data_IF_799463065798
#
_entry.id   IF_799463065798
#
_cell.length_a   1.000
_cell.length_b   1.000
_cell.length_c   1.000
_cell.angle_alpha   90.00
_cell.angle_beta   90.00
_cell.angle_gamma   90.00
#
_symmetry.space_group_name_H-M   'P 1'
#
loop_
_entity.id
_entity.type
_entity.pdbx_description
1 polymer ?
#
# COMPACT_ATOMS: atom_id res chain seq x y z
N UNK A 1 -2.55 21.04 2.81
CA UNK A 1 -1.70 19.97 3.07
C UNK A 1 -1.75 19.44 1.57
N UNK A 2 -1.15 19.41 0.80
CA UNK A 2 -0.95 19.34 -0.68
C UNK A 2 -1.17 17.86 -1.05
N UNK A 3 -1.73 16.89 -2.01
CA UNK A 3 -1.27 15.55 -2.50
C UNK A 3 -0.66 15.67 -3.29
N UNK A 4 0.65 14.94 -3.83
CA UNK A 4 1.17 14.29 -4.75
C UNK A 4 1.25 12.76 -5.05
N UNK A 5 2.08 12.35 -6.10
CA UNK A 5 2.18 11.09 -6.53
C UNK A 5 3.74 10.79 -5.90
N UNK A 6 3.51 9.53 -5.38
CA UNK A 6 4.54 8.89 -4.55
C UNK A 6 5.35 8.46 -5.37
N UNK A 7 6.86 8.51 -4.87
CA UNK A 7 7.65 7.90 -5.63
C UNK A 7 7.73 6.28 -5.83
N UNK A 8 8.22 5.39 -7.02
CA UNK A 8 8.33 4.23 -7.41
C UNK A 8 8.03 3.47 -6.37
N UNK A 9 9.56 3.71 -5.73
CA UNK A 9 10.54 3.15 -4.62
C UNK A 9 9.38 3.13 -3.90
N UNK A 10 8.59 3.74 -3.38
CA UNK A 10 8.00 3.86 -2.02
C UNK A 10 6.44 3.05 -2.42
N UNK A 11 5.98 2.97 -3.74
CA UNK A 11 5.12 1.39 -4.04
C UNK A 11 5.71 0.50 -3.65
N UNK A 12 7.01 0.57 -4.50
CA UNK A 12 8.02 -1.26 -5.24
C UNK A 12 8.46 -1.78 -3.46
N UNK A 13 8.78 -0.83 -2.41
CA UNK A 13 8.98 -0.88 -1.28
C UNK A 13 8.10 -1.60 -0.41
N UNK A 14 6.74 -1.06 0.08
CA UNK A 14 5.66 -1.75 0.64
C UNK A 14 5.34 -3.31 -0.28
N UNK A 15 4.99 -3.39 -1.61
CA UNK A 15 4.97 -4.65 -2.49
C UNK A 15 5.69 -5.58 -1.83
N UNK A 16 7.30 -4.92 -2.49
CA UNK A 16 8.70 -6.21 -2.00
C UNK A 16 7.90 -6.62 -0.80
N UNK A 17 7.91 -5.88 0.26
CA UNK A 17 8.06 -6.54 2.04
C UNK A 17 6.56 -7.42 1.61
N UNK A 18 5.52 -6.94 1.66
CA UNK A 18 4.38 -7.87 1.55
C UNK A 18 4.62 -9.19 1.28
N UNK A 19 5.43 -9.09 -0.01
CA UNK A 19 5.67 -10.07 -0.91
C UNK A 19 6.10 -11.29 -0.32
N UNK A 20 7.42 -10.54 -0.03
CA UNK A 20 8.57 -11.23 1.02
C UNK A 20 7.93 -12.14 2.60
N UNK A 21 6.55 -11.29 2.74
CA UNK A 21 5.75 -11.66 4.44
C UNK A 21 4.79 -12.25 3.55
N UNK A 22 5.09 -12.90 2.24
CA UNK A 22 3.50 -13.80 2.11
C UNK A 22 1.78 -13.34 2.22
N UNK A 23 1.79 -11.79 2.21
CA UNK A 23 0.69 -11.50 2.83
C UNK A 23 -0.72 -11.51 1.71
N UNK A 24 -1.71 -12.07 1.72
CA UNK A 24 -2.72 -12.05 1.12
C UNK A 24 -3.91 -10.76 1.31
N UNK A 25 -4.48 -10.64 0.07
CA UNK A 25 -5.67 -9.74 0.47
C UNK A 25 -6.76 -10.70 -0.37
N UNK A 26 -7.73 -10.46 0.73
CA UNK A 26 -9.05 -11.16 1.14
C UNK A 26 -10.33 -10.90 0.45
N UNK A 27 -10.19 -9.70 0.07
CA UNK A 27 -11.22 -9.32 -0.56
C UNK A 27 -11.02 -8.14 -1.97
N UNK A 28 -11.82 -7.71 -3.00
CA UNK A 28 -13.10 -8.85 -3.21
C UNK A 28 -12.45 -10.51 -4.00
N UNK A 29 -11.31 -10.18 -3.87
CA UNK A 29 -10.44 -11.53 -4.39
C UNK A 29 -9.25 -11.63 -3.96
N UNK A 30 -9.22 -13.02 -3.83
CA UNK A 30 -7.91 -13.52 -3.25
C UNK A 30 -6.53 -13.21 -3.86
N UNK A 31 -6.37 -12.27 -3.60
CA UNK A 31 -4.39 -12.07 -4.34
C UNK A 31 -3.87 -12.21 -3.50
N UNK A 32 -2.60 -13.11 -3.91
CA UNK A 32 -0.98 -13.72 -3.42
C UNK A 32 -0.11 -12.20 -3.55
N UNK A 33 0.23 -11.40 -2.93
CA UNK A 33 1.28 -10.42 -3.33
C UNK A 33 2.60 -10.76 -3.17
N UNK A 34 2.62 -12.00 -3.58
CA UNK A 34 3.55 -12.50 -3.70
C UNK A 34 3.74 -13.40 -5.31
N UNK A 35 2.64 -14.04 -5.49
CA UNK A 35 2.54 -14.12 -6.71
C UNK A 35 1.60 -13.19 -8.27
N UNK A 36 1.11 -11.85 -7.55
CA UNK A 36 0.81 -11.01 -8.34
C UNK A 36 1.33 -9.88 -8.08
N UNK A 37 2.67 -9.18 -7.22
CA UNK A 37 2.80 -7.50 -7.29
C UNK A 37 3.22 -6.89 -8.06
N UNK A 38 3.42 -6.81 -9.37
CA UNK A 38 3.07 -6.15 -10.64
C UNK A 38 1.47 -5.41 -10.34
N UNK A 39 0.66 -6.38 -10.80
CA UNK A 39 -1.09 -6.25 -10.28
C UNK A 39 -0.98 -5.25 -9.28
N UNK A 40 -0.68 -5.76 -7.86
CA UNK A 40 -1.23 -5.05 -6.43
C UNK A 40 -0.26 -3.91 -6.22
N UNK A 41 1.11 -3.12 -7.45
CA UNK A 41 1.79 -2.40 -7.20
C UNK A 41 0.79 -0.99 -8.62
N UNK A 42 0.50 -1.54 -9.21
CA UNK A 42 -0.09 -0.82 -10.19
C UNK A 42 -1.11 -0.59 -9.90
N UNK A 43 -2.37 -0.97 -8.90
CA UNK A 43 -3.37 -0.96 -8.07
C UNK A 43 -3.58 0.23 -7.36
N UNK A 44 -2.23 0.77 -6.25
CA UNK A 44 -1.56 0.98 -5.83
C UNK A 44 -1.26 2.59 -6.45
N UNK A 45 -0.72 2.40 -7.20
CA UNK A 45 -0.11 3.72 -8.42
C UNK A 45 -1.43 4.51 -8.78
N UNK A 46 -2.31 3.71 -9.42
CA UNK A 46 -3.41 4.31 -9.93
C UNK A 46 -4.49 5.15 -9.26
N UNK A 47 -5.06 4.21 -7.52
CA UNK A 47 -5.73 4.94 -7.04
C UNK A 47 -4.73 6.07 -5.93
N UNK A 48 -3.21 6.48 -6.23
CA UNK A 48 -2.72 7.39 -5.98
C UNK A 48 -2.79 8.54 -6.86
N UNK A 49 -2.63 8.17 -8.28
CA UNK A 49 -2.82 9.18 -10.02
C UNK A 49 -4.52 9.57 -9.62
N UNK A 50 -5.73 8.90 -9.28
CA UNK A 50 -6.94 9.23 -8.91
C UNK A 50 -6.77 10.02 -8.14
N UNK A 51 -6.22 9.98 -6.77
CA UNK A 51 -6.44 11.21 -5.86
C UNK A 51 -5.96 12.45 -6.07
N UNK A 52 -4.61 12.61 -6.78
CA UNK A 52 -4.02 13.44 -7.17
C UNK A 52 -5.05 14.00 -7.92
N UNK A 53 -5.89 13.18 -9.06
CA UNK A 53 -6.81 13.90 -10.31
C UNK A 53 -8.01 14.66 -9.10
N UNK A 54 -8.34 13.64 -8.42
CA UNK A 54 -9.72 14.21 -7.95
C UNK A 54 -9.43 15.83 -7.24
N UNK A 55 -8.34 15.70 -6.52
CA UNK A 55 -7.73 17.23 -5.86
C UNK A 55 -7.79 18.62 -6.77
N UNK A 56 -6.97 18.11 -7.42
CA UNK A 56 -6.36 19.40 -8.45
C UNK A 56 -7.37 19.37 -9.74
N UNK A 57 -8.54 18.34 -10.00
CA UNK A 57 -8.98 18.68 -11.05
C UNK A 57 -8.34 18.31 -12.49
N UNK A 58 -7.61 17.37 -11.95
CA UNK A 58 -6.64 16.97 -13.37
C UNK A 58 -6.97 15.14 -13.64
N UNK A 59 -6.70 14.91 -14.78
CA UNK A 59 -7.12 14.16 -15.74
C UNK A 59 -5.46 13.14 -16.39
N UNK A 60 -4.61 13.24 -15.68
CA UNK A 60 -3.57 12.57 -15.58
C UNK A 60 -3.54 10.98 -15.96
N UNK A 61 -2.89 9.94 -16.95
CA UNK A 61 -2.76 8.84 -16.97
C UNK A 61 -2.01 8.20 -16.66
N UNK A 62 -2.18 6.67 -15.80
CA UNK A 62 -1.27 5.92 -14.83
C UNK A 62 -0.31 4.99 -15.90
N UNK A 63 -0.11 5.55 -16.89
CA UNK A 63 0.37 4.51 -17.82
C UNK A 63 1.90 4.25 -17.72
N UNK A 64 2.83 5.16 -16.68
CA UNK A 64 4.11 4.83 -16.87
C UNK A 64 4.75 4.13 -15.52
N UNK A 65 4.53 3.34 -14.61
CA UNK A 65 4.63 3.11 -13.90
C UNK A 65 5.02 1.64 -13.72
N UNK A 66 5.99 0.93 -13.28
CA UNK A 66 6.61 -0.38 -13.52
C UNK A 66 7.31 -0.73 -12.41
N UNK A 67 6.78 -1.90 -11.46
CA UNK A 67 7.22 -2.70 -10.49
C UNK A 67 8.49 -3.13 -10.40
N UNK A 68 9.32 -2.99 -9.55
CA UNK A 68 10.97 -3.18 -9.40
C UNK A 68 10.78 -3.48 -7.86
N UNK A 69 11.46 -5.33 -7.88
CA UNK A 69 11.60 -5.61 -6.58
C UNK A 69 12.75 -5.12 -6.07
N UNK A 70 12.65 -4.47 -4.49
CA UNK A 70 13.23 -4.17 -3.58
C UNK A 70 13.98 -5.36 -3.18
N UNK A 71 15.09 -5.37 -2.97
CA UNK A 71 16.05 -6.11 -2.34
C UNK A 71 16.07 -5.82 -0.44
N UNK A 72 16.32 -4.41 0.14
CA UNK A 72 16.85 -4.11 1.34
C UNK A 72 15.42 -3.68 1.54
N UNK A 73 14.69 -4.32 2.42
CA UNK A 73 13.80 -4.24 2.68
C UNK A 73 13.51 -3.45 3.81
N UNK A 74 13.14 -2.34 4.96
CA UNK A 74 12.96 -1.94 5.97
C UNK A 74 12.15 -2.45 7.28
N UNK A 75 12.73 -1.98 8.09
CA UNK A 75 11.69 -2.70 9.44
C UNK A 75 10.08 -2.65 9.20
N UNK A 76 9.27 -3.15 10.27
CA UNK A 76 8.02 -3.51 9.85
C UNK A 76 7.37 -1.93 10.48
N UNK A 77 8.01 -1.39 11.29
CA UNK A 77 7.37 -0.03 11.80
C UNK A 77 7.34 0.79 10.48
N UNK A 78 8.53 1.11 9.55
CA UNK A 78 8.37 1.70 8.76
C UNK A 78 7.86 1.67 7.23
N UNK A 79 7.41 0.06 7.40
CA UNK A 79 6.84 -0.39 6.28
C UNK A 79 4.94 0.64 6.78
N UNK A 80 4.74 0.66 8.39
CA UNK A 80 3.41 1.21 8.76
C UNK A 80 3.22 2.61 8.21
N UNK A 81 4.65 3.47 8.32
CA UNK A 81 4.78 4.81 8.12
C UNK A 81 4.35 4.85 6.85
N UNK A 82 4.39 4.04 5.74
CA UNK A 82 4.58 4.25 4.45
C UNK A 82 3.52 3.96 4.05
N UNK A 83 2.84 2.92 4.60
CA UNK A 83 1.11 2.88 4.50
C UNK A 83 0.89 4.54 4.60
N UNK A 84 0.77 4.81 5.37
CA UNK A 84 -0.21 5.76 6.46
C UNK A 84 0.23 7.39 5.40
N UNK A 85 1.69 7.27 4.61
CA UNK A 85 2.07 8.16 4.35
C UNK A 85 1.00 7.87 2.58
N UNK A 86 1.36 6.97 2.02
CA UNK A 86 0.70 6.79 0.53
C UNK A 86 -0.95 7.37 0.75
N UNK A 87 -1.56 6.26 2.02
CA UNK A 87 -2.77 6.59 2.04
C UNK A 87 -3.55 8.23 2.39
N UNK A 88 -2.43 9.09 2.91
CA UNK A 88 -2.93 10.24 3.12
C UNK A 88 -2.78 10.67 1.68
N UNK A 89 -1.69 10.57 0.71
CA UNK A 89 -1.73 11.22 -0.79
C UNK A 89 -2.86 10.05 -1.59
N UNK A 90 -3.74 9.32 -1.17
CA UNK A 90 -4.43 8.24 -1.88
C UNK A 90 -6.32 8.55 -1.35
N UNK A 91 -6.29 9.76 -0.72
CA UNK A 91 -8.07 9.52 0.16
C UNK A 91 -8.69 10.45 0.03
N UNK A 92 -8.07 11.24 -1.00
CA UNK A 92 -9.40 12.53 -1.69
C UNK A 92 -9.70 12.09 -2.70
N UNK A 93 -10.35 10.81 -2.99
CA UNK A 93 -11.49 10.26 -3.54
C UNK A 93 -13.01 9.51 -2.95
N UNK A 94 -14.02 9.86 -3.63
CA UNK A 94 -14.89 9.43 -2.85
C UNK A 94 -15.21 8.08 -2.55
N UNK A 95 -15.82 7.95 -0.81
CA UNK A 95 -16.12 6.68 -0.63
C UNK A 95 -14.29 5.71 -0.31
N UNK A 96 -13.21 6.49 -0.40
CA UNK A 96 -12.09 6.17 -0.14
C UNK A 96 -12.01 4.85 0.50
N UNK A 97 -12.18 4.65 1.59
CA UNK A 97 -12.42 3.23 2.66
C UNK A 97 -12.83 2.11 1.61
N UNK A 98 -13.81 2.22 0.94
CA UNK A 98 -14.24 1.30 0.11
C UNK A 98 -13.50 0.47 -1.11
N UNK A 99 -12.87 1.46 -1.13
CA UNK A 99 -11.17 1.40 -2.38
C UNK A 99 -10.57 0.30 -2.50
N UNK A 100 -10.63 -0.71 -3.49
CA UNK A 100 -9.28 -1.50 -3.76
C UNK A 100 -7.79 -0.98 -3.18
N UNK A 101 -7.50 0.50 -3.45
CA UNK A 101 -6.42 0.46 -2.80
C UNK A 101 -6.24 0.79 -1.06
N UNK A 102 -7.52 1.66 -0.74
CA UNK A 102 -7.28 1.45 0.99
C UNK A 102 -7.22 -0.14 1.45
N UNK A 103 -8.03 -0.86 0.84
CA UNK A 103 -7.90 -2.36 1.22
C UNK A 103 -6.73 -3.48 1.59
N UNK A 104 -5.94 -2.52 -0.24
CA UNK A 104 -4.43 -2.98 -0.26
C UNK A 104 -3.44 -2.49 1.15
N UNK A 105 -3.71 -1.49 1.46
CA UNK A 105 -3.07 -0.76 2.54
C UNK A 105 -2.88 -0.82 4.06
N UNK A 106 -4.42 -1.36 4.32
CA UNK A 106 -4.80 -2.08 5.26
C UNK A 106 -4.18 -3.04 5.52
N UNK A 107 -4.28 -3.95 4.38
CA UNK A 107 -4.10 -5.49 4.66
C UNK A 107 -2.21 -5.75 5.15
N UNK A 108 -1.32 -4.70 3.65
CA UNK A 108 -0.11 -4.47 4.43
C UNK A 108 0.13 -4.16 5.52
N UNK A 109 -0.40 -2.92 6.10
CA UNK A 109 -0.60 -2.10 7.25
C UNK A 109 -0.77 -3.35 8.63
N UNK A 110 -2.04 -3.98 8.04
CA UNK A 110 -2.27 -5.16 9.42
C UNK A 110 -1.10 -6.05 9.65
N UNK A 111 -0.45 -6.58 8.58
CA UNK A 111 0.49 -7.47 8.29
C UNK A 111 1.61 -7.01 8.99
N UNK A 112 2.34 -5.64 8.64
CA UNK A 112 3.62 -5.52 9.42
C UNK A 112 3.06 -4.83 10.55
N UNK A 113 1.91 -4.26 11.43
CA UNK A 113 1.70 -3.93 12.78
C UNK A 113 2.14 -5.76 13.44
N UNK A 114 1.50 -6.77 12.92
CA UNK A 114 2.10 -8.32 13.26
C UNK A 114 3.04 -8.91 13.69
N UNK A 115 4.34 -8.18 12.72
CA UNK A 115 5.40 -8.35 12.05
C UNK A 115 6.49 -7.40 13.84
N UNK A 116 6.21 -6.77 13.97
CA UNK A 116 6.43 -5.99 15.14
C UNK A 116 7.13 -6.99 16.36
N UNK A 117 7.83 -6.17 16.72
CA UNK A 117 8.75 -7.05 17.38
C UNK A 117 8.34 -7.09 19.19
N UNK A 118 7.47 -7.63 19.87
CA UNK A 118 6.93 -7.62 21.16
C UNK A 118 5.01 -8.12 20.77
N UNK A 119 5.07 -7.79 19.52
CA UNK A 119 3.31 -8.02 19.21
C UNK A 119 2.79 -9.46 19.38
N UNK A 120 3.71 -10.42 19.31
CA UNK A 120 2.68 -11.76 19.49
C UNK A 120 3.12 -11.81 21.26
N UNK A 121 3.81 -11.63 21.68
CA UNK A 121 4.35 -11.36 23.22
C UNK A 121 3.38 -10.43 24.18
N UNK A 122 2.80 -9.70 23.41
CA UNK A 122 1.57 -8.72 24.31
C UNK A 122 0.45 -9.62 24.59
N UNK A 123 0.20 -9.27 25.93
CA UNK A 123 -1.45 -9.96 26.25
C UNK A 123 -2.33 -9.74 25.38
N UNK A 124 -3.24 -10.36 24.72
CA UNK A 124 -4.45 -10.62 23.64
C UNK A 124 -5.52 -9.33 24.74
N UNK A 125 -5.75 -9.79 25.72
CA UNK A 125 -6.91 -9.24 26.42
C UNK A 125 -6.30 -9.04 28.15
N UNK A 126 -7.01 -8.53 29.12
CA UNK A 126 -7.10 -7.84 30.05
C UNK A 126 -8.00 -8.59 31.22
#
# INVERSE_FOLDING_TARGET
>A
MSAYVVSDLHINTLVSWAAKHDVVLYSPERISMKAEPERIAGLLYTANVESVNSRYSEDEISDDFRFERVRTLPEPLTIIKLCHCIEYQSNEVSDYEKTVGAAILRTIENAAIRALPGYDDAPWGI
#
